data_IF_934942043948
#
_entry.id   IF_934942043948
#
_cell.length_a   1.000
_cell.length_b   1.000
_cell.length_c   1.000
_cell.angle_alpha   90.00
_cell.angle_beta   90.00
_cell.angle_gamma   90.00
#
_symmetry.space_group_name_H-M   'P 1'
#
loop_
_entity.id
_entity.type
_entity.pdbx_description
1 polymer ?
#
# COMPACT_ATOMS: atom_id res chain seq x y z
N UNK A 1 -12.57 25.17 6.64
CA UNK A 1 -11.11 25.56 6.39
C UNK A 1 -10.16 24.57 5.95
N UNK A 2 -9.30 25.65 5.27
CA UNK A 2 -8.25 25.78 4.30
C UNK A 2 -6.95 24.94 5.20
N UNK A 3 -6.40 23.78 5.20
CA UNK A 3 -4.93 23.24 6.28
C UNK A 3 -4.18 23.28 5.02
N UNK A 4 -3.22 23.83 4.95
CA UNK A 4 -1.78 23.22 3.84
C UNK A 4 -0.87 22.35 4.91
N UNK A 5 -0.62 21.08 4.45
CA UNK A 5 0.45 20.41 5.39
C UNK A 5 1.33 20.51 4.42
N UNK A 6 2.75 20.76 4.90
CA UNK A 6 4.16 20.91 4.50
C UNK A 6 4.56 19.45 5.37
N UNK A 7 5.45 18.24 4.55
CA UNK A 7 5.97 17.42 4.58
C UNK A 7 4.96 16.18 4.74
N UNK A 8 3.75 16.38 4.09
CA UNK A 8 2.97 15.54 4.35
C UNK A 8 3.34 13.93 3.64
N UNK A 9 4.52 13.42 3.16
CA UNK A 9 4.93 12.01 3.04
C UNK A 9 5.91 11.47 3.91
N UNK A 10 6.24 12.30 5.23
CA UNK A 10 6.75 12.37 6.27
C UNK A 10 5.86 11.17 7.37
N UNK A 11 6.82 10.99 8.09
CA UNK A 11 6.15 10.08 9.15
C UNK A 11 4.66 11.03 10.11
N UNK A 12 5.11 11.88 10.34
CA UNK A 12 4.11 12.84 11.09
C UNK A 12 3.03 13.52 10.19
N UNK A 13 3.36 14.21 9.44
CA UNK A 13 2.88 14.73 8.64
C UNK A 13 1.77 13.91 7.04
N UNK A 14 2.38 12.50 7.22
CA UNK A 14 1.53 11.66 6.65
C UNK A 14 -0.24 11.41 7.51
N UNK A 15 0.08 11.34 8.73
CA UNK A 15 -0.81 10.77 9.68
C UNK A 15 -1.75 11.81 10.18
N UNK A 16 -0.91 13.15 10.22
CA UNK A 16 -2.15 14.32 10.19
C UNK A 16 -2.89 14.60 9.01
N UNK A 17 -2.44 14.24 7.93
CA UNK A 17 -3.10 14.68 6.66
C UNK A 17 -3.85 13.30 6.79
N UNK A 18 -3.66 12.10 6.78
CA UNK A 18 -5.23 11.01 7.32
C UNK A 18 -6.25 11.33 8.30
N UNK A 19 -5.64 11.71 9.11
CA UNK A 19 -6.54 12.38 10.38
C UNK A 19 -7.80 13.46 9.97
N UNK A 20 -6.81 14.31 9.08
CA UNK A 20 -7.99 15.61 8.38
C UNK A 20 -8.92 14.97 7.53
N UNK A 21 -8.48 13.83 6.79
CA UNK A 21 -9.41 13.21 5.81
C UNK A 21 -10.48 12.57 6.28
N UNK A 22 -9.79 11.88 7.39
CA UNK A 22 -11.00 10.55 8.18
C UNK A 22 -11.97 11.61 9.01
N UNK A 23 -11.63 12.80 9.07
CA UNK A 23 -12.88 14.25 9.51
C UNK A 23 -13.48 14.48 8.25
N UNK A 24 -13.09 14.01 7.36
CA UNK A 24 -14.46 14.92 6.44
C UNK A 24 -13.50 15.93 5.84
N UNK A 25 -12.31 16.92 5.82
CA UNK A 25 -11.35 17.61 5.74
C UNK A 25 -10.90 17.53 4.64
N UNK A 26 -10.52 18.30 3.03
CA UNK A 26 -9.40 18.33 2.14
C UNK A 26 -8.42 19.27 2.24
N UNK A 27 -7.61 18.50 2.73
CA UNK A 27 -6.41 19.07 3.02
C UNK A 27 -5.47 19.68 1.81
N UNK A 28 -5.04 21.04 1.37
CA UNK A 28 -3.80 20.98 0.43
C UNK A 28 -2.41 20.63 0.89
N UNK A 29 -1.66 19.91 0.25
CA UNK A 29 -0.60 19.20 0.85
C UNK A 29 0.28 20.07 -0.16
N UNK A 30 1.42 19.91 0.52
CA UNK A 30 2.74 20.83 -0.31
C UNK A 30 3.81 19.71 0.05
N UNK A 31 4.51 19.03 -1.32
CA UNK A 31 5.38 18.26 -1.74
C UNK A 31 6.61 18.16 -2.42
N UNK A 32 7.77 17.99 -2.01
CA UNK A 32 9.08 18.60 -2.69
C UNK A 32 9.16 17.53 -4.10
N UNK A 33 8.58 16.49 -4.18
CA UNK A 33 8.77 16.37 -5.11
C UNK A 33 7.39 14.90 -5.28
N UNK A 34 6.61 15.18 -6.87
CA UNK A 34 5.60 14.80 -6.54
C UNK A 34 5.30 13.62 -7.10
N UNK A 35 6.31 12.57 -7.14
CA UNK A 35 6.32 11.07 -7.23
C UNK A 35 6.08 10.70 -6.10
N UNK A 36 6.22 10.81 -5.02
CA UNK A 36 5.71 11.04 -3.15
C UNK A 36 4.36 10.85 -3.53
N UNK A 37 4.02 12.10 -3.54
CA UNK A 37 2.03 12.62 -3.59
C UNK A 37 1.91 11.51 -4.71
N UNK A 38 1.97 10.79 -5.62
CA UNK A 38 1.43 10.04 -6.27
C UNK A 38 1.20 8.71 -5.51
N UNK A 39 2.24 8.18 -4.96
CA UNK A 39 2.28 7.37 -4.32
C UNK A 39 1.27 7.07 -2.86
N UNK A 40 1.04 8.45 -2.42
CA UNK A 40 0.21 8.15 -1.33
C UNK A 40 -0.85 8.63 -1.86
N UNK A 41 -1.21 8.98 -2.86
CA UNK A 41 -2.91 8.85 -3.88
C UNK A 41 -3.06 7.63 -4.08
N UNK A 42 -2.27 6.62 -4.05
CA UNK A 42 -2.35 5.46 -4.65
C UNK A 42 -2.76 4.25 -3.48
N UNK A 43 -1.96 4.75 -2.33
CA UNK A 43 -2.15 4.26 -0.61
C UNK A 43 -3.48 4.56 -0.56
N UNK A 44 -3.85 5.78 -0.50
CA UNK A 44 -4.94 6.47 -0.09
C UNK A 44 -6.15 5.39 -0.80
N UNK A 45 -6.04 5.48 -1.96
CA UNK A 45 -7.13 4.86 -2.92
C UNK A 45 -7.26 3.04 -2.62
N UNK A 46 -6.28 2.62 -2.66
CA UNK A 46 -6.36 1.14 -1.91
C UNK A 46 -7.04 1.03 -0.43
N UNK A 47 -6.85 1.65 0.42
CA UNK A 47 -7.35 2.19 1.51
C UNK A 47 -8.68 2.45 1.67
N UNK A 48 -9.30 3.09 0.65
CA UNK A 48 -10.52 3.47 0.74
C UNK A 48 -11.25 2.44 -0.49
N UNK A 49 -10.98 1.36 -0.64
CA UNK A 49 -11.12 0.44 -1.73
C UNK A 49 -11.43 0.58 -3.29
N UNK A 50 -11.00 2.31 -3.19
CA UNK A 50 -11.23 2.61 -4.56
C UNK A 50 -10.79 1.71 -5.99
N UNK A 51 -9.62 1.03 -5.38
CA UNK A 51 -8.93 0.19 -6.33
C UNK A 51 -9.35 -1.24 -6.08
N UNK A 52 -9.76 -1.58 -4.98
CA UNK A 52 -10.28 -3.32 -4.77
C UNK A 52 -10.89 -3.83 -5.91
N UNK A 53 -10.97 -3.64 -7.20
CA UNK A 53 -11.84 -4.43 -8.79
C UNK A 53 -10.74 -5.35 -9.24
N UNK A 54 -10.69 -6.72 -8.79
CA UNK A 54 -10.19 -7.58 -9.47
C UNK A 54 -10.22 -7.78 -10.58
N UNK A 55 -9.78 -7.68 -11.61
CA UNK A 55 -9.59 -7.64 -13.37
C UNK A 55 -8.83 -9.30 -13.26
N UNK A 56 -9.34 -9.91 -14.51
CA UNK A 56 -8.70 -10.89 -15.15
C UNK A 56 -7.24 -11.24 -15.62
N UNK A 57 -6.85 -10.06 -15.56
CA UNK A 57 -5.58 -9.54 -16.43
C UNK A 57 -4.89 -10.72 -16.11
N UNK A 58 -4.43 -11.23 -15.14
CA UNK A 58 -3.67 -12.14 -14.33
C UNK A 58 -3.89 -13.53 -15.02
N UNK A 59 -4.85 -14.03 -14.86
CA UNK A 59 -5.62 -15.06 -15.83
C UNK A 59 -5.08 -14.98 -17.10
N UNK A 60 -5.47 -13.82 -17.85
CA UNK A 60 -5.13 -13.66 -19.42
C UNK A 60 -3.64 -14.11 -19.99
N UNK A 61 -2.83 -13.64 -18.55
CA UNK A 61 -1.15 -13.70 -19.34
C UNK A 61 -0.51 -15.14 -18.85
N UNK A 62 -1.50 -15.60 -18.23
CA UNK A 62 -0.81 -16.86 -17.17
C UNK A 62 -1.36 -18.35 -17.97
N UNK A 63 -2.71 -17.92 -18.63
CA UNK A 63 -3.80 -18.86 -19.02
C UNK A 63 -4.46 -19.72 -18.10
N UNK A 64 -4.05 -19.70 -16.74
CA UNK A 64 -4.67 -20.01 -15.40
C UNK A 64 -4.77 -19.63 -14.38
N UNK A 65 -5.83 -19.76 -13.42
CA UNK A 65 -6.34 -18.41 -12.55
C UNK A 65 -5.31 -18.07 -11.55
N UNK A 66 -5.02 -16.95 -11.06
CA UNK A 66 -3.82 -17.11 -10.05
C UNK A 66 -4.12 -17.48 -9.17
N UNK A 67 -3.05 -18.04 -8.34
CA UNK A 67 -2.88 -18.93 -7.00
C UNK A 67 -3.76 -17.53 -5.75
N UNK A 68 -4.57 -17.81 -4.74
CA UNK A 68 -4.81 -17.44 -3.50
C UNK A 68 -3.41 -17.28 -2.83
N UNK A 69 -3.58 -15.99 -2.17
CA UNK A 69 -2.51 -15.99 -1.26
C UNK A 69 -2.31 -17.66 0.03
N UNK A 70 -3.02 -18.10 0.26
CA UNK A 70 -3.34 -19.01 1.26
C UNK A 70 -3.04 -20.37 0.56
N UNK A 71 -3.22 -20.30 -0.79
CA UNK A 71 -3.06 -21.45 -1.76
C UNK A 71 -0.95 -21.26 -1.65
N UNK A 72 -0.72 -20.03 -2.41
CA UNK A 72 0.47 -19.79 -2.07
C UNK A 72 1.49 -20.07 -0.70
N UNK A 73 1.36 -19.71 0.16
CA UNK A 73 1.53 -19.91 1.60
C UNK A 73 1.55 -21.59 1.56
N UNK A 74 1.08 -22.02 1.27
CA UNK A 74 1.02 -24.06 1.60
C UNK A 74 1.66 -24.66 0.57
N UNK A 75 2.15 -23.99 -0.44
CA UNK A 75 2.93 -24.44 -1.86
C UNK A 75 4.58 -23.72 -1.37
N UNK A 76 4.71 -22.84 -0.20
CA UNK A 76 5.83 -21.99 0.23
C UNK A 76 6.17 -22.48 1.56
N UNK A 77 5.63 -22.57 1.92
CA UNK A 77 5.67 -23.11 3.41
C UNK A 77 7.18 -23.28 3.89
N UNK A 78 7.28 -24.13 3.62
CA UNK A 78 9.12 -25.09 3.64
C UNK A 78 10.29 -24.20 3.04
N UNK A 79 10.03 -23.23 2.50
CA UNK A 79 10.98 -22.13 2.09
C UNK A 79 11.32 -21.53 3.07
N UNK A 80 10.28 -20.76 3.49
CA UNK A 80 10.44 -20.07 4.91
C UNK A 80 11.00 -20.62 6.43
N UNK A 81 10.71 -21.90 6.35
CA UNK A 81 11.72 -22.18 7.59
C UNK A 81 13.27 -23.05 7.69
N UNK A 82 13.51 -22.68 6.09
CA UNK A 82 15.14 -22.61 6.13
C UNK A 82 15.54 -21.47 6.44
N UNK A 83 15.13 -20.41 6.52
CA UNK A 83 15.77 -19.23 6.57
C UNK A 83 16.08 -19.05 8.55
N UNK A 84 15.78 -19.73 9.07
CA UNK A 84 15.66 -19.78 10.43
C UNK A 84 17.18 -19.88 11.41
N UNK A 85 17.73 -20.73 10.49
CA UNK A 85 19.34 -21.14 10.94
C UNK A 85 20.35 -20.63 10.89
N UNK A 86 20.58 -19.50 10.47
CA UNK A 86 21.63 -19.01 10.80
C UNK A 86 21.20 -17.47 11.47
N UNK A 87 21.63 -17.58 13.06
CA UNK A 87 22.49 -16.20 13.71
C UNK A 87 23.08 -17.43 14.92
N UNK A 88 24.29 -16.85 14.76
CA UNK A 88 25.54 -17.65 15.70
C UNK A 88 26.99 -17.89 15.12
N UNK A 89 27.55 -16.90 14.98
CA UNK A 89 29.38 -16.38 15.03
C UNK A 89 29.42 -15.34 15.28
#
# INVERSE_FOLDING_TARGET
MTYLVTGATGTVGSRVTQRLIDRGDRPAVFVRDPKRARRLDIWRAIRQGRLATVTDGVQQVLGRKPASFDQWVVENEAAFRQSGTRRGS
#
